data_IF_220087620633
#
_entry.id   IF_220087620633
#
_cell.length_a   1.000
_cell.length_b   1.000
_cell.length_c   1.000
_cell.angle_alpha   90.00
_cell.angle_beta   90.00
_cell.angle_gamma   90.00
#
_symmetry.space_group_name_H-M   'P 1'
#
loop_
_entity.id
_entity.type
_entity.pdbx_description
1 polymer ?
#
# COMPACT_ATOMS: atom_id res chain seq x y z
N UNK A 1 26.27 -23.68 -10.01
CA UNK A 1 25.68 -24.76 -10.19
C UNK A 1 25.10 -24.39 -8.32
N UNK A 2 23.64 -25.23 -8.79
CA UNK A 2 22.89 -25.03 -7.49
C UNK A 2 22.98 -25.67 -6.48
N UNK A 3 23.60 -25.75 -5.46
CA UNK A 3 23.61 -26.69 -4.54
C UNK A 3 22.58 -27.15 -3.59
N UNK A 4 22.79 -27.95 -3.27
CA UNK A 4 21.45 -28.94 -2.02
C UNK A 4 20.89 -28.09 -1.39
N UNK A 5 21.66 -27.36 -0.90
CA UNK A 5 21.77 -26.36 0.59
C UNK A 5 20.68 -25.17 -0.08
N UNK A 6 20.62 -24.47 -0.88
CA UNK A 6 20.13 -23.43 -1.59
C UNK A 6 18.92 -24.33 -2.79
N UNK A 7 18.62 -25.45 -2.63
CA UNK A 7 17.57 -25.85 -2.91
C UNK A 7 16.55 -26.02 -1.77
N UNK A 8 17.29 -26.29 -0.76
CA UNK A 8 16.54 -26.89 0.91
C UNK A 8 16.02 -25.33 0.94
N UNK A 9 16.80 -24.43 0.81
CA UNK A 9 16.30 -22.93 1.32
C UNK A 9 15.11 -22.86 0.42
N UNK A 10 15.24 -22.58 -0.82
CA UNK A 10 14.14 -22.37 -2.09
C UNK A 10 12.57 -23.46 -1.55
N UNK A 11 12.68 -24.46 -0.94
CA UNK A 11 12.15 -25.41 -0.81
C UNK A 11 11.08 -25.07 0.28
N UNK A 12 11.75 -24.44 1.57
CA UNK A 12 11.60 -23.99 2.89
C UNK A 12 10.42 -22.44 2.45
N UNK A 13 11.05 -21.52 1.64
CA UNK A 13 10.59 -20.60 1.02
C UNK A 13 9.06 -20.74 0.78
N UNK A 14 9.52 -21.58 -0.58
CA UNK A 14 8.18 -21.51 -0.84
C UNK A 14 7.01 -22.36 -0.14
N UNK A 15 7.48 -23.57 1.25
CA UNK A 15 6.85 -23.95 1.78
C UNK A 15 5.90 -23.70 2.55
N UNK A 16 6.95 -22.13 3.44
CA UNK A 16 6.10 -21.01 4.59
C UNK A 16 5.20 -20.12 3.71
N UNK A 17 5.15 -19.82 2.32
CA UNK A 17 4.43 -19.00 1.57
C UNK A 17 2.64 -20.07 1.98
N UNK A 18 3.13 -20.98 1.63
CA UNK A 18 1.89 -21.99 0.73
C UNK A 18 1.38 -22.28 2.42
N UNK A 19 1.74 -22.52 3.19
CA UNK A 19 1.94 -22.49 5.01
C UNK A 19 0.82 -21.51 5.18
N UNK A 20 1.47 -20.56 4.81
CA UNK A 20 0.68 -19.38 5.39
C UNK A 20 -0.72 -18.69 4.56
N UNK A 21 -0.52 -19.33 3.51
CA UNK A 21 -1.50 -18.73 2.27
C UNK A 21 -2.93 -20.08 2.54
N UNK A 22 -2.51 -21.20 3.28
CA UNK A 22 -3.74 -22.17 3.82
C UNK A 22 -4.28 -21.86 4.79
N UNK A 23 -3.12 -21.19 6.06
CA UNK A 23 -3.19 -20.85 7.21
C UNK A 23 -4.73 -19.27 7.25
N UNK A 24 -4.21 -18.73 6.28
CA UNK A 24 -5.14 -17.54 5.79
C UNK A 24 -6.39 -17.70 5.29
N UNK A 25 -6.04 -18.50 4.75
CA UNK A 25 -7.64 -18.88 4.13
C UNK A 25 -8.34 -19.78 4.65
N UNK A 26 -8.11 -20.68 5.72
CA UNK A 26 -8.58 -21.53 6.48
C UNK A 26 -9.32 -20.68 7.56
N UNK A 27 -8.50 -19.98 8.33
CA UNK A 27 -9.19 -18.56 9.08
C UNK A 27 -10.00 -18.27 8.91
N UNK A 28 -10.01 -17.57 7.16
CA UNK A 28 -11.26 -16.84 6.89
C UNK A 28 -12.53 -17.45 6.51
N UNK A 29 -12.56 -18.93 6.36
CA UNK A 29 -13.51 -19.94 5.99
C UNK A 29 -14.10 -20.62 6.86
N UNK A 30 -12.97 -20.84 8.50
CA UNK A 30 -13.37 -21.47 9.19
C UNK A 30 -13.53 -22.82 9.14
N UNK A 31 -12.51 -23.32 7.71
CA UNK A 31 -12.31 -24.59 7.10
C UNK A 31 -11.30 -24.38 6.29
N UNK A 32 -10.67 -25.94 6.51
CA UNK A 32 -9.46 -26.33 5.64
C UNK A 32 -9.74 -25.36 4.00
N UNK A 33 -8.55 -24.92 4.06
CA UNK A 33 -8.84 -24.42 2.65
C UNK A 33 -7.66 -24.00 1.88
N UNK A 34 -7.37 -24.32 0.23
CA UNK A 34 -5.88 -24.23 -0.08
C UNK A 34 -5.36 -22.61 -0.39
N UNK A 35 -4.28 -22.82 -0.35
CA UNK A 35 -3.82 -21.26 -0.51
C UNK A 35 -4.43 -20.34 -1.71
N UNK A 36 -4.57 -19.56 -1.82
CA UNK A 36 -5.23 -18.43 -2.55
C UNK A 36 -3.78 -18.38 -4.13
N UNK A 37 -4.20 -17.75 -5.23
CA UNK A 37 -3.46 -17.93 -6.03
C UNK A 37 -2.13 -16.75 -5.96
N UNK A 38 -2.59 -15.55 -5.02
CA UNK A 38 -1.54 -14.91 -4.71
C UNK A 38 -0.16 -15.95 -3.92
N UNK A 39 -0.54 -16.31 -2.84
CA UNK A 39 0.52 -17.22 -1.70
C UNK A 39 1.09 -18.13 -2.59
N UNK A 40 0.56 -18.97 -3.90
CA UNK A 40 1.10 -19.61 -4.58
C UNK A 40 1.89 -18.86 -5.43
N UNK A 41 2.31 -18.11 -6.18
CA UNK A 41 2.57 -16.65 -6.65
C UNK A 41 3.85 -16.92 -5.88
N UNK A 42 3.69 -15.85 -4.67
CA UNK A 42 4.37 -15.51 -3.84
C UNK A 42 5.44 -17.02 -3.32
N UNK A 43 4.94 -18.26 -3.02
CA UNK A 43 5.65 -19.22 -2.86
C UNK A 43 6.38 -20.15 -4.14
N UNK A 44 6.38 -19.50 -5.42
CA UNK A 44 7.19 -19.78 -6.46
C UNK A 44 7.95 -18.25 -6.64
N UNK A 45 7.96 -17.09 -6.32
CA UNK A 45 8.56 -16.69 -6.41
C UNK A 45 9.95 -16.53 -5.35
N UNK A 46 9.64 -16.58 -4.27
CA UNK A 46 10.69 -16.99 -2.83
C UNK A 46 11.34 -18.37 -3.00
N UNK A 47 10.98 -18.94 -3.34
CA UNK A 47 11.33 -20.78 -3.64
C UNK A 47 12.33 -20.71 -4.73
N UNK A 48 11.70 -19.64 -5.99
CA UNK A 48 13.26 -18.95 -7.00
C UNK A 48 14.26 -18.44 -6.34
N UNK A 49 13.72 -17.37 -6.04
CA UNK A 49 14.81 -16.46 -5.40
C UNK A 49 15.77 -17.08 -3.97
N UNK A 50 15.20 -17.90 -2.98
CA UNK A 50 16.24 -18.31 -2.22
C UNK A 50 17.36 -19.71 -2.70
N UNK A 51 16.69 -20.53 -3.92
CA UNK A 51 17.60 -21.02 -4.49
C UNK A 51 18.28 -20.63 -5.38
N UNK A 52 18.25 -19.42 -5.80
CA UNK A 52 19.47 -18.82 -6.79
C UNK A 52 20.31 -17.45 -5.89
N UNK A 53 20.09 -16.85 -5.12
CA UNK A 53 20.08 -15.44 -4.40
C UNK A 53 21.79 -16.13 -4.08
N UNK A 54 22.31 -17.32 -3.60
CA UNK A 54 23.90 -17.51 -3.06
C UNK A 54 24.70 -17.68 -4.13
N UNK A 55 23.64 -17.74 -5.50
CA UNK A 55 24.78 -18.08 -6.82
C UNK A 55 24.86 -16.41 -7.42
N UNK A 56 23.50 -15.47 -7.65
CA UNK A 56 23.89 -13.96 -8.18
C UNK A 56 22.11 -13.99 -8.04
N UNK A 57 22.12 -13.13 -6.75
CA UNK A 57 21.06 -11.81 -5.97
C UNK A 57 20.28 -11.16 -7.19
N UNK A 58 21.37 -10.68 -8.31
CA UNK A 58 19.87 -10.06 -9.62
C UNK A 58 19.74 -11.13 -10.51
N UNK A 59 20.01 -12.18 -10.28
CA UNK A 59 19.66 -13.21 -11.41
C UNK A 59 18.51 -13.59 -10.30
N UNK A 60 18.72 -13.94 -9.53
CA UNK A 60 17.34 -14.38 -8.40
C UNK A 60 16.58 -13.63 -8.04
N UNK A 61 16.28 -12.09 -7.86
CA UNK A 61 15.42 -10.84 -8.03
C UNK A 61 14.36 -11.18 -9.38
N UNK A 62 15.49 -11.63 -10.89
CA UNK A 62 14.97 -11.42 -11.77
C UNK A 62 13.59 -12.03 -11.96
N UNK A 63 14.34 -13.64 -11.61
CA UNK A 63 13.64 -14.51 -12.26
C UNK A 63 12.35 -14.96 -11.80
N UNK A 64 12.83 -14.50 -10.35
CA UNK A 64 11.85 -14.82 -9.02
C UNK A 64 10.86 -13.55 -9.01
N UNK A 65 10.80 -12.61 -9.54
CA UNK A 65 10.32 -11.54 -9.92
C UNK A 65 8.94 -12.00 -11.27
N UNK A 66 9.71 -12.11 -12.15
CA UNK A 66 9.04 -12.78 -13.57
C UNK A 66 8.02 -13.80 -13.29
N UNK A 67 8.71 -14.49 -12.46
CA UNK A 67 7.58 -15.61 -12.12
C UNK A 67 6.67 -15.14 -11.50
N UNK A 68 7.04 -14.67 -9.96
CA UNK A 68 5.52 -14.37 -9.35
C UNK A 68 4.41 -13.04 -10.02
N UNK A 69 5.33 -12.55 -11.03
CA UNK A 69 4.35 -10.98 -11.45
C UNK A 69 3.25 -11.92 -12.52
N UNK A 70 4.04 -13.37 -13.49
CA UNK A 70 2.89 -13.38 -14.43
C UNK A 70 2.02 -15.04 -14.03
N UNK A 71 2.22 -15.24 -12.84
CA UNK A 71 1.37 -16.20 -12.11
C UNK A 71 0.15 -15.41 -11.34
N UNK A 72 0.35 -14.46 -10.67
CA UNK A 72 -0.48 -13.51 -9.60
C UNK A 72 -1.27 -12.64 -10.94
N UNK A 73 -2.98 -12.65 -10.39
CA UNK A 73 -4.18 -12.40 -10.96
C UNK A 73 -3.88 -10.79 -11.44
N UNK A 74 -4.68 -10.43 -12.81
CA UNK A 74 -4.51 -9.32 -13.47
C UNK A 74 -4.65 -8.03 -12.44
N UNK A 75 -5.87 -7.79 -11.17
CA UNK A 75 -6.00 -7.28 -10.34
C UNK A 75 -4.78 -6.84 -9.05
N UNK A 76 -4.07 -7.95 -9.05
CA UNK A 76 -2.94 -8.20 -8.11
C UNK A 76 -1.70 -7.41 -8.91
N UNK A 77 -1.30 -7.83 -10.33
CA UNK A 77 -0.49 -6.88 -11.22
C UNK A 77 -0.65 -5.86 -10.82
N UNK A 78 -1.55 -4.55 -11.20
CA UNK A 78 -1.57 -3.33 -10.66
C UNK A 78 -0.85 -2.94 -9.31
N UNK A 79 -1.75 -4.05 -8.32
CA UNK A 79 -1.41 -3.25 -6.93
C UNK A 79 0.54 -3.58 -7.04
N UNK A 80 1.28 -4.71 -7.24
CA UNK A 80 1.98 -5.04 -6.85
C UNK A 80 3.36 -4.11 -7.73
N UNK A 81 2.90 -3.95 -9.30
CA UNK A 81 3.76 -3.07 -9.65
C UNK A 81 3.35 -1.70 -9.33
N UNK A 82 2.68 -0.92 -8.84
CA UNK A 82 2.15 0.15 -9.00
C UNK A 82 3.17 0.95 -7.02
N UNK A 83 3.20 -0.70 -6.08
CA UNK A 83 4.20 -0.38 -4.90
C UNK A 83 5.29 -0.38 -5.09
N UNK A 84 5.60 -1.49 -6.04
CA UNK A 84 7.23 -1.86 -6.42
C UNK A 84 7.94 -0.33 -7.45
N UNK A 85 6.75 0.54 -8.17
CA UNK A 85 7.20 1.45 -8.67
C UNK A 85 7.57 3.02 -7.60
N UNK A 86 6.67 3.03 -6.69
CA UNK A 86 6.50 3.76 -5.57
C UNK A 86 7.67 3.46 -4.43
N UNK A 87 7.99 2.37 -4.60
CA UNK A 87 9.40 2.26 -3.89
C UNK A 87 10.32 2.71 -4.43
N UNK A 88 10.27 2.46 -5.25
CA UNK A 88 11.87 2.84 -6.62
C UNK A 88 11.83 4.36 -6.50
N UNK A 89 10.47 5.19 -6.79
CA UNK A 89 10.47 6.82 -6.73
C UNK A 89 10.96 7.19 -4.92
N UNK A 90 10.72 6.24 -4.09
CA UNK A 90 11.21 6.82 -2.96
C UNK A 90 12.74 6.76 -2.99
N UNK A 91 13.59 5.80 -2.65
CA UNK A 91 14.68 5.48 -3.12
C UNK A 91 15.63 6.32 -3.88
N UNK A 92 14.79 6.59 -5.15
CA UNK A 92 15.71 7.88 -5.93
C UNK A 92 15.27 8.90 -5.70
N UNK A 93 14.35 9.10 -4.84
CA UNK A 93 13.94 10.87 -4.21
C UNK A 93 15.04 10.96 -3.07
N UNK A 94 15.44 9.90 -2.44
CA UNK A 94 16.56 9.38 -1.43
C UNK A 94 18.30 9.83 -2.09
N UNK A 95 18.09 10.38 -3.24
CA UNK A 95 19.58 10.48 -4.04
C UNK A 95 19.81 12.04 -3.64
N UNK A 96 18.58 12.27 -3.22
CA UNK A 96 18.42 13.98 -3.71
C UNK A 96 18.19 14.76 -2.38
N UNK A 97 18.35 16.22 -1.85
CA UNK A 97 18.43 16.67 -0.63
C UNK A 97 16.79 16.44 -0.75
N UNK A 98 16.79 16.31 0.59
CA UNK A 98 14.79 16.12 1.28
C UNK A 98 14.65 17.55 0.91
N UNK A 99 13.21 17.73 0.33
CA UNK A 99 12.57 19.18 0.02
C UNK A 99 11.51 18.90 1.04
N UNK A 100 10.87 19.20 1.80
CA UNK A 100 9.47 19.02 2.68
C UNK A 100 8.46 20.13 1.57
N UNK A 101 8.69 20.90 1.01
CA UNK A 101 8.02 21.41 -0.22
C UNK A 101 7.83 20.44 -1.41
N UNK A 102 8.71 19.86 -1.95
CA UNK A 102 8.02 18.33 -2.87
C UNK A 102 7.57 17.57 -2.06
N UNK A 103 7.29 16.85 -1.20
CA UNK A 103 7.02 15.61 -0.07
C UNK A 103 5.33 16.34 -0.12
N UNK A 104 4.93 17.85 0.32
CA UNK A 104 3.93 18.35 0.38
C UNK A 104 2.76 18.14 -1.02
N UNK A 105 3.74 18.71 -1.83
CA UNK A 105 3.06 19.66 -3.35
C UNK A 105 2.81 17.50 -3.48
N UNK A 106 3.65 17.09 -3.74
CA UNK A 106 3.16 15.26 -4.00
C UNK A 106 2.28 14.29 -3.52
N UNK A 107 2.26 14.79 -1.87
CA UNK A 107 1.15 14.46 -1.12
C UNK A 107 -0.26 14.79 -1.38
N UNK A 108 -0.43 16.14 -1.79
CA UNK A 108 -1.83 16.81 -1.89
C UNK A 108 -1.53 16.32 -3.35
N UNK A 109 -0.65 16.55 -4.30
CA UNK A 109 -1.22 15.63 -5.74
C UNK A 109 -1.29 14.20 -5.79
N UNK A 110 -1.38 13.26 -5.20
CA UNK A 110 -1.45 11.41 -4.96
C UNK A 110 -2.80 11.72 -4.47
N UNK A 111 -3.35 12.04 -3.09
CA UNK A 111 -4.47 12.49 -2.47
C UNK A 111 -5.40 12.94 -3.57
N UNK A 112 -5.16 13.98 -3.72
CA UNK A 112 -6.19 14.79 -4.44
C UNK A 112 -6.83 13.92 -6.08
N UNK A 113 -5.35 13.76 -6.98
CA UNK A 113 -5.78 12.62 -7.54
C UNK A 113 -6.84 11.37 -7.33
N UNK A 114 -6.41 10.42 -6.15
CA UNK A 114 -6.97 9.45 -6.11
C UNK A 114 -8.49 9.81 -5.36
N UNK A 115 -8.63 10.65 -4.67
CA UNK A 115 -9.80 11.60 -4.28
C UNK A 115 -10.90 12.15 -5.53
N UNK A 116 -10.41 12.72 -6.20
CA UNK A 116 -11.06 13.40 -7.38
C UNK A 116 -11.64 12.12 -8.25
N UNK A 117 -10.56 10.93 -8.69
CA UNK A 117 -10.84 10.02 -9.05
C UNK A 117 -12.02 9.03 -8.58
N UNK A 118 -12.15 8.90 -7.28
CA UNK A 118 -13.30 8.26 -6.29
C UNK A 118 -13.96 8.85 -6.57
N UNK A 119 -14.56 10.52 -6.75
CA UNK A 119 -16.02 10.99 -6.97
C UNK A 119 -16.09 11.02 -8.56
N UNK A 120 -15.10 11.14 -9.25
CA UNK A 120 -15.46 11.21 -10.73
C UNK A 120 -15.21 10.67 -12.07
N UNK A 121 -14.33 10.12 -11.66
CA UNK A 121 -14.06 8.84 -12.67
C UNK A 121 -13.77 7.28 -11.85
N UNK A 122 -14.64 6.51 -10.95
CA UNK A 122 -14.82 5.68 -9.45
C UNK A 122 -13.96 4.49 -11.11
N UNK A 123 -14.74 4.48 -12.27
CA UNK A 123 -14.22 3.30 -12.97
C UNK A 123 -12.69 3.02 -13.26
N UNK A 124 -12.23 3.99 -13.30
CA UNK A 124 -10.50 4.17 -12.74
C UNK A 124 -9.82 3.41 -11.76
N UNK A 125 -10.84 2.67 -10.87
CA UNK A 125 -10.65 2.48 -9.03
C UNK A 125 -10.72 0.79 -9.63
N UNK A 126 -9.72 -0.03 -9.24
CA UNK A 126 -10.11 -1.40 -8.83
C UNK A 126 -10.98 -1.75 -7.94
N UNK A 127 -12.13 -2.77 -8.49
CA UNK A 127 -13.28 -3.26 -7.75
C UNK A 127 -12.60 -3.00 -5.92
N UNK A 128 -11.99 -4.23 -5.70
CA UNK A 128 -11.90 -4.16 -4.20
C UNK A 128 -11.69 -2.75 -3.81
N UNK A 129 -10.68 -2.05 -3.95
CA UNK A 129 -10.29 -0.55 -3.81
C UNK A 129 -11.67 -0.01 -3.28
N UNK A 130 -12.42 -0.08 -4.36
CA UNK A 130 -13.90 1.33 -4.82
C UNK A 130 -14.19 1.01 -3.30
N UNK A 131 -14.71 -0.78 -3.28
CA UNK A 131 -15.73 -1.19 -2.69
C UNK A 131 -15.21 -0.78 -1.02
N UNK A 132 -13.67 -1.08 -0.48
CA UNK A 132 -12.94 -0.19 0.43
C UNK A 132 -13.33 1.23 0.75
N UNK A 133 -13.35 1.75 -0.29
CA UNK A 133 -13.30 2.72 -0.07
C UNK A 133 -14.87 3.53 0.48
N UNK A 134 -15.83 3.47 -0.56
CA UNK A 134 -17.22 3.17 -0.04
C UNK A 134 -17.47 2.41 1.01
N UNK A 135 -16.93 1.17 1.57
CA UNK A 135 -17.88 1.23 2.47
C UNK A 135 -16.99 1.94 3.91
N UNK A 136 -15.53 2.35 4.06
CA UNK A 136 -15.21 3.66 4.43
C UNK A 136 -15.90 4.97 4.51
N UNK A 137 -16.59 5.12 3.46
CA UNK A 137 -17.54 6.48 3.68
C UNK A 137 -18.51 6.47 4.24
N UNK A 138 -19.14 5.46 4.72
CA UNK A 138 -20.53 5.34 5.77
C UNK A 138 -21.67 5.59 5.16
N UNK A 139 -21.78 5.61 3.81
CA UNK A 139 -22.92 6.39 2.73
C UNK A 139 -23.04 4.94 1.85
N UNK A 140 -24.76 4.90 1.73
CA UNK A 140 -24.92 3.10 0.59
C UNK A 140 -24.17 3.74 -0.64
N UNK A 141 -24.29 2.46 -1.28
CA UNK A 141 -23.76 2.38 -2.40
C UNK A 141 -24.85 3.45 -3.39
N UNK A 142 -26.08 3.06 -3.58
CA UNK A 142 -26.83 3.83 -4.33
C UNK A 142 -26.66 4.91 -4.22
N UNK A 143 -26.78 5.76 -2.94
CA UNK A 143 -26.47 7.04 -2.64
C UNK A 143 -24.91 7.23 -3.22
N UNK A 144 -23.94 6.51 -3.49
CA UNK A 144 -23.09 7.21 -4.05
C UNK A 144 -22.98 6.90 -5.24
N UNK A 145 -23.46 6.19 -6.03
CA UNK A 145 -23.74 5.91 -7.18
C UNK A 145 -24.55 7.07 -7.74
N UNK A 146 -25.04 7.40 -7.50
CA UNK A 146 -26.58 9.05 -7.56
C UNK A 146 -25.24 9.84 -7.54
N UNK A 147 -24.83 10.00 -6.40
CA UNK A 147 -24.05 11.63 -6.12
C UNK A 147 -23.06 11.58 -7.22
N UNK A 148 -22.03 10.48 -7.56
CA UNK A 148 -21.42 10.37 -8.65
C UNK A 148 -21.49 10.87 -10.23
N UNK A 149 -22.92 10.23 -10.33
CA UNK A 149 -23.88 10.51 -11.62
C UNK A 149 -23.97 12.22 -11.69
N UNK A 150 -24.55 12.93 -10.71
CA UNK A 150 -24.65 14.35 -10.23
C UNK A 150 -23.00 14.76 -10.57
N UNK A 151 -22.68 14.45 -9.75
CA UNK A 151 -20.73 14.90 -10.54
C UNK A 151 -20.07 15.46 -11.51
N UNK A 152 -20.73 14.12 -12.24
CA UNK A 152 -20.11 14.16 -13.27
C UNK A 152 -21.22 14.88 -14.75
N UNK A 153 -22.25 14.88 -14.24
CA UNK A 153 -23.26 15.58 -15.50
C UNK A 153 -23.36 16.94 -14.93
N UNK A 154 -22.61 17.25 -13.77
CA UNK A 154 -23.04 18.60 -13.46
C UNK A 154 -24.19 18.99 -13.43
N UNK A 155 -25.45 18.21 -13.47
CA UNK A 155 -26.95 18.28 -13.00
C UNK A 155 -27.43 18.30 -12.11
N UNK A 156 -28.36 19.08 -11.08
CA UNK A 156 -28.97 18.17 -10.34
C UNK A 156 -28.58 18.83 -9.24
N UNK A 157 -28.78 18.68 -7.33
CA UNK A 157 -28.68 19.20 -6.72
C UNK A 157 -27.66 18.18 -6.12
N UNK A 158 -26.58 18.68 -5.69
CA UNK A 158 -25.54 17.64 -4.68
C UNK A 158 -26.08 17.25 -3.01
N UNK A 159 -27.07 17.89 -2.75
CA UNK A 159 -27.46 17.83 -1.39
C UNK A 159 -28.45 16.72 -1.73
N UNK A 160 -29.49 16.67 -2.51
CA UNK A 160 -30.74 16.20 -2.65
C UNK A 160 -30.00 14.73 -3.06
N UNK A 161 -28.82 14.43 -3.87
CA UNK A 161 -28.22 13.29 -4.27
C UNK A 161 -27.40 12.37 -2.95
N UNK A 162 -27.05 13.31 -1.84
CA UNK A 162 -26.45 12.87 -0.71
C UNK A 162 -27.29 12.39 0.05
N UNK A 163 -28.16 12.79 0.42
CA UNK A 163 -28.94 12.89 1.71
C UNK A 163 -30.43 13.18 1.51
N UNK A 164 -31.08 12.43 0.36
CA UNK A 164 -32.37 12.66 0.14
C UNK A 164 -32.99 12.68 1.33
N UNK A 165 -34.11 13.25 1.67
CA UNK A 165 -35.12 13.94 2.23
C UNK A 165 -34.70 13.80 3.83
N UNK A 166 -33.57 14.40 3.85
CA UNK A 166 -32.52 15.14 5.50
C UNK A 166 -32.14 16.44 5.07
N UNK A 167 -32.26 17.12 6.15
CA UNK A 167 -30.97 18.14 6.48
C UNK A 167 -29.78 17.77 6.24
N UNK A 168 -28.47 18.83 5.43
CA UNK A 168 -27.84 18.61 6.03
C UNK A 168 -27.05 18.78 7.15
N UNK A 169 -27.67 19.28 8.46
CA UNK A 169 -27.25 19.35 9.93
C UNK A 169 -27.40 17.74 10.44
N UNK A 170 -28.98 17.32 9.67
CA UNK A 170 -29.46 15.91 10.07
C UNK A 170 -28.36 14.72 9.79
N UNK A 171 -28.00 14.98 8.39
CA UNK A 171 -26.95 13.80 7.59
C UNK A 171 -25.51 14.26 8.03
N UNK A 172 -25.09 15.59 8.42
CA UNK A 172 -23.32 15.30 9.10
C UNK A 172 -23.65 14.98 10.72
N UNK A 173 -24.37 14.81 11.37
CA UNK A 173 -24.50 14.76 12.74
C UNK A 173 -24.63 12.92 12.74
N UNK A 174 -25.40 12.19 11.21
CA UNK A 174 -25.45 10.98 11.86
C UNK A 174 -24.50 10.32 10.92
N UNK A 175 -23.99 11.04 9.61
CA UNK A 175 -22.36 10.87 9.66
C UNK A 175 -21.29 10.37 10.26
N UNK A 176 -21.27 11.60 11.13
CA UNK A 176 -20.44 11.63 12.24
C UNK A 176 -20.36 10.58 13.39
N UNK A 177 -21.61 9.77 13.78
CA UNK A 177 -21.54 9.25 14.54
C UNK A 177 -21.28 7.98 13.91
N UNK A 178 -21.65 7.65 12.61
CA UNK A 178 -21.41 6.67 11.92
C UNK A 178 -19.51 5.82 11.43
N UNK A 179 -18.82 7.07 11.34
CA UNK A 179 -17.64 7.22 11.45
C UNK A 179 -17.17 6.97 12.46
N UNK A 180 -17.60 7.14 13.97
CA UNK A 180 -16.91 7.25 14.77
C UNK A 180 -17.00 5.58 15.11
N UNK A 181 -18.32 5.09 14.98
CA UNK A 181 -18.44 3.92 14.72
C UNK A 181 -17.39 2.45 14.27
N UNK A 182 -17.73 3.44 12.88
CA UNK A 182 -17.14 2.24 11.85
C UNK A 182 -15.49 2.43 11.98
N UNK A 183 -14.83 3.51 12.60
CA UNK A 183 -13.21 3.75 12.99
C UNK A 183 -12.93 3.20 14.23
N UNK A 184 -13.96 3.33 14.98
CA UNK A 184 -13.84 2.12 16.33
C UNK A 184 -13.49 0.84 16.03
N UNK A 185 -14.64 0.13 15.06
CA UNK A 185 -14.33 -1.50 14.69
C UNK A 185 -13.55 -1.76 13.86
N UNK A 186 -13.18 -0.95 13.14
CA UNK A 186 -11.63 -1.29 12.04
C UNK A 186 -10.44 -1.00 13.06
N UNK A 187 -10.05 -0.21 13.91
CA UNK A 187 -8.56 0.59 14.34
C UNK A 187 -8.79 -0.29 15.76
N UNK A 188 -9.83 -0.95 16.53
CA UNK A 188 -9.48 -1.20 17.86
C UNK A 188 -8.53 -3.12 17.49
N UNK A 189 -9.21 -3.73 16.61
CA UNK A 189 -8.15 -5.07 16.43
C UNK A 189 -6.56 -4.29 15.86
N UNK A 190 -6.62 -3.86 15.45
CA UNK A 190 -5.47 -3.47 14.90
C UNK A 190 -4.53 -2.74 15.60
N UNK A 191 -5.06 -2.07 17.02
CA UNK A 191 -4.10 -1.38 17.70
C UNK A 191 -4.20 -2.46 19.16
N UNK A 192 -5.00 -3.15 19.49
CA UNK A 192 -5.02 -4.81 20.32
C UNK A 192 -4.06 -5.80 20.10
N UNK A 193 -3.88 -5.77 18.39
CA UNK A 193 -2.96 -6.85 18.07
C UNK A 193 -1.13 -5.64 17.98
N UNK A 194 -1.11 -4.42 17.82
CA UNK A 194 0.00 -4.02 18.36
C UNK A 194 0.35 -3.59 19.48
N UNK A 195 -0.80 -3.72 21.05
CA UNK A 195 -0.64 -3.67 21.98
C UNK A 195 -0.21 -5.06 22.40
N UNK A 196 -0.87 -6.42 22.17
CA UNK A 196 -0.03 -7.39 22.24
C UNK A 196 1.38 -7.94 22.18
N UNK A 197 1.66 -7.49 20.54
CA UNK A 197 3.00 -7.66 20.36
C UNK A 197 4.25 -6.83 20.93
N UNK A 198 3.73 -5.34 21.41
CA UNK A 198 4.20 -4.71 22.11
C UNK A 198 4.67 -4.92 23.49
N UNK A 199 3.16 -5.57 24.28
CA UNK A 199 3.05 -5.97 25.80
C UNK A 199 4.53 -7.36 25.88
N UNK A 200 5.04 -8.18 25.06
CA UNK A 200 5.99 -8.93 25.01
C UNK A 200 7.31 -8.60 24.69
N UNK A 201 7.68 -7.47 24.29
CA UNK A 201 9.05 -6.85 24.29
C UNK A 201 8.88 -5.73 24.91
N UNK A 202 8.39 -5.15 25.96
CA UNK A 202 8.72 -3.82 26.75
C UNK A 202 7.46 -3.23 27.62
N UNK A 203 7.57 -2.07 28.42
CA UNK A 203 6.57 -1.30 29.54
C UNK A 203 5.67 -0.90 28.72
N UNK A 204 4.06 -1.24 28.55
CA UNK A 204 3.62 -0.70 27.82
C UNK A 204 2.98 0.94 28.19
N UNK A 205 2.75 1.80 27.48
CA UNK A 205 2.25 2.95 28.00
C UNK A 205 0.97 3.45 27.10
N UNK A 206 -0.09 2.96 27.97
CA UNK A 206 -1.55 2.71 27.56
C UNK A 206 -2.16 4.22 27.08
N UNK A 207 -1.44 5.33 27.60
CA UNK A 207 -2.20 6.14 27.46
C UNK A 207 -2.11 6.88 26.32
N UNK A 208 -0.98 6.33 25.83
CA UNK A 208 0.05 7.06 24.42
C UNK A 208 -0.77 5.87 23.29
N UNK A 209 -1.27 4.67 23.33
CA UNK A 209 -1.79 3.89 22.72
C UNK A 209 -3.18 4.33 22.63
N UNK A 210 -3.93 4.89 23.71
CA UNK A 210 -5.46 4.95 23.56
C UNK A 210 -5.66 6.63 22.89
N UNK A 211 -4.32 7.48 22.56
CA UNK A 211 -4.21 8.53 21.87
C UNK A 211 -4.22 8.28 20.19
N UNK A 212 -3.14 7.55 20.21
CA UNK A 212 -3.16 7.31 18.74
C UNK A 212 -4.09 6.16 18.28
N UNK A 213 -4.73 5.72 19.24
CA UNK A 213 -6.02 5.09 18.83
C UNK A 213 -7.44 6.19 18.34
N UNK A 214 -7.99 7.18 19.68
CA UNK A 214 -8.43 8.20 18.79
C UNK A 214 -8.24 8.99 18.08
N UNK A 215 -6.75 9.40 17.72
CA UNK A 215 -6.30 10.03 16.58
C UNK A 215 -6.55 9.30 15.13
N UNK A 216 -6.46 8.00 15.20
CA UNK A 216 -6.82 6.99 14.20
C UNK A 216 -8.79 7.32 13.75
N UNK A 217 -8.94 7.62 14.61
CA UNK A 217 -10.75 7.48 14.34
C UNK A 217 -10.69 8.99 13.93
N UNK A 218 -10.26 10.12 14.53
CA UNK A 218 -10.34 11.53 13.98
C UNK A 218 -9.95 11.78 12.35
N UNK A 219 -8.81 10.98 12.32
CA UNK A 219 -8.23 10.73 11.19
C UNK A 219 -9.20 10.39 9.78
N UNK A 220 -9.69 9.22 9.87
CA UNK A 220 -11.34 8.46 9.46
C UNK A 220 -12.31 9.50 8.82
N UNK A 221 -12.51 10.32 10.03
CA UNK A 221 -13.51 11.36 10.51
C UNK A 221 -12.93 12.43 9.03
N UNK A 222 -12.05 12.65 9.20
CA UNK A 222 -11.42 14.28 8.23
C UNK A 222 -11.34 13.75 7.16
N UNK A 223 -11.12 12.41 7.09
CA UNK A 223 -10.86 11.63 5.51
C UNK A 223 -12.04 11.85 4.46
N UNK A 224 -13.37 11.73 4.96
CA UNK A 224 -15.05 11.71 4.90
C UNK A 224 -15.46 12.66 5.09
N UNK A 225 -15.67 13.18 6.08
CA UNK A 225 -16.53 13.97 6.71
C UNK A 225 -16.31 15.20 6.73
N UNK A 226 -15.24 15.86 6.94
CA UNK A 226 -14.90 17.05 6.18
C UNK A 226 -15.39 17.23 4.81
N UNK A 227 -15.02 16.88 3.51
CA UNK A 227 -15.91 16.78 2.08
C UNK A 227 -17.49 16.57 2.43
N UNK A 228 -17.77 16.11 3.20
CA UNK A 228 -19.39 15.83 3.16
C UNK A 228 -20.14 17.44 3.48
N UNK A 229 -18.96 17.99 4.94
CA UNK A 229 -19.70 19.52 5.66
C UNK A 229 -19.03 20.87 4.50
N UNK A 230 -17.64 20.78 3.36
CA UNK A 230 -17.16 21.73 2.73
C UNK A 230 -18.65 21.60 1.13
N UNK A 231 -19.08 20.30 1.28
CA UNK A 231 -20.31 20.17 0.29
C UNK A 231 -21.25 20.53 0.27
N UNK A 232 -21.69 20.63 1.62
CA UNK A 232 -23.12 21.52 2.23
C UNK A 232 -23.14 22.60 2.33
N UNK A 233 -21.68 23.36 2.43
CA UNK A 233 -21.46 25.09 2.36
C UNK A 233 -21.10 25.45 1.52
N UNK A 234 -20.98 24.79 -0.02
CA UNK A 234 -20.56 25.43 -0.89
C UNK A 234 -21.76 25.33 -1.69
N UNK A 235 -21.82 26.49 -2.20
CA UNK A 235 -23.42 26.88 -3.05
C UNK A 235 -23.36 25.76 -4.29
N UNK A 236 -24.67 25.48 -4.38
CA UNK A 236 -25.07 23.83 -4.99
C UNK A 236 -24.99 23.91 -6.55
N UNK A 237 -24.52 25.39 -7.42
CA UNK A 237 -24.19 25.62 -8.81
C UNK A 237 -22.59 24.79 -8.87
N UNK A 238 -21.83 25.15 -8.08
CA UNK A 238 -20.39 24.75 -7.82
C UNK A 238 -19.91 23.63 -7.60
N UNK A 239 -20.20 22.26 -8.43
CA UNK A 239 -19.96 20.78 -8.40
C UNK A 239 -17.90 20.93 -8.50
N UNK A 240 -17.50 21.73 -9.52
CA UNK A 240 -16.38 21.53 -9.24
C UNK A 240 -15.37 22.21 -8.01
N UNK A 241 -16.11 22.85 -7.60
CA UNK A 241 -15.13 23.51 -6.20
C UNK A 241 -14.95 22.67 -4.99
N UNK A 242 -16.66 21.97 -4.84
CA UNK A 242 -16.90 20.90 -4.08
C UNK A 242 -16.13 19.84 -4.39
N UNK A 243 -15.73 19.54 -5.35
CA UNK A 243 -15.07 18.20 -5.67
C UNK A 243 -13.39 18.64 -6.16
N UNK A 244 -12.93 19.50 -5.87
CA UNK A 244 -11.60 20.31 -5.55
C UNK A 244 -11.25 20.29 -3.87
N UNK A 245 -12.11 20.80 -3.59
CA UNK A 245 -12.10 21.19 -1.75
C UNK A 245 -11.94 19.58 -1.31
N UNK A 246 -13.50 18.41 -1.50
CA UNK A 246 -13.15 17.54 -1.22
C UNK A 246 -12.41 16.66 -1.37
N UNK A 247 -11.12 16.84 -2.79
CA UNK A 247 -10.01 16.29 -2.96
C UNK A 247 -8.78 16.40 -1.99
N UNK A 248 -8.80 17.93 -2.18
CA UNK A 248 -8.02 17.74 -0.98
C UNK A 248 -8.19 18.04 0.90
N UNK A 249 -9.12 17.92 1.17
CA UNK A 249 -9.42 16.94 2.58
C UNK A 249 -8.86 15.79 3.13
N UNK A 250 -8.19 15.11 2.47
CA UNK A 250 -7.44 13.94 2.96
C UNK A 250 -6.04 14.44 3.33
N UNK A 251 -5.49 15.17 2.59
CA UNK A 251 -4.30 15.55 2.94
C UNK A 251 -4.07 16.18 4.87
N UNK A 252 -5.47 17.43 4.52
CA UNK A 252 -5.01 17.61 6.01
C UNK A 252 -5.60 16.49 7.02
N UNK A 253 -6.45 15.60 6.81
CA UNK A 253 -6.65 14.75 8.02
C UNK A 253 -5.50 13.51 8.34
N UNK A 254 -4.74 13.57 7.04
CA UNK A 254 -3.56 12.90 7.61
C UNK A 254 -2.40 13.64 8.39
N UNK A 255 -2.44 15.17 8.65
CA UNK A 255 -1.60 15.84 9.63
C UNK A 255 -1.56 15.69 10.84
N UNK A 256 -3.14 14.95 11.02
CA UNK A 256 -3.60 13.85 12.30
C UNK A 256 -2.44 12.97 13.00
N UNK A 257 -2.33 12.98 12.02
CA UNK A 257 -1.59 11.44 12.35
C UNK A 257 0.00 11.14 12.43
N UNK A 258 0.48 10.46 12.77
CA UNK A 258 1.95 10.63 13.80
C UNK A 258 2.51 10.60 12.06
N UNK A 259 4.13 10.91 12.01
CA UNK A 259 5.06 11.22 10.30
C UNK A 259 5.25 9.76 10.05
N UNK A 260 5.32 8.57 11.02
CA UNK A 260 5.79 7.29 10.32
C UNK A 260 4.38 6.85 10.06
N UNK A 261 3.10 6.67 10.96
CA UNK A 261 2.03 6.44 10.03
C UNK A 261 1.16 7.19 8.58
N UNK A 262 1.33 8.29 8.51
CA UNK A 262 1.16 9.45 7.70
C UNK A 262 2.08 8.95 6.05
N UNK A 263 3.20 8.36 6.19
CA UNK A 263 4.75 8.32 5.59
C UNK A 263 3.62 6.49 4.81
N UNK A 264 3.22 5.60 5.66
CA UNK A 264 2.90 4.64 5.19
C UNK A 264 1.46 4.80 4.51
N UNK A 265 0.85 5.99 5.19
CA UNK A 265 -0.77 5.99 4.11
C UNK A 265 -0.84 6.72 3.24
N UNK A 266 0.24 7.51 2.72
CA UNK A 266 0.84 8.38 1.58
C UNK A 266 1.28 7.51 0.45
N UNK A 267 2.11 6.39 1.20
CA UNK A 267 2.61 4.95 0.57
C UNK A 267 1.61 4.34 -0.76
N UNK A 268 0.29 4.15 0.40
CA UNK A 268 -0.53 3.37 -0.31
C UNK A 268 -1.51 3.88 -1.62
N UNK A 269 -2.02 5.34 -0.62
CA UNK A 269 -2.56 6.12 -1.25
C UNK A 269 -1.90 6.36 -3.26
N UNK A 270 -0.02 6.65 -2.99
CA UNK A 270 0.61 7.34 -4.22
C UNK A 270 0.41 5.67 -4.96
N UNK A 271 0.50 4.49 -4.65
CA UNK A 271 0.00 3.24 -5.10
C UNK A 271 -1.53 3.13 -5.52
N UNK A 272 -2.31 3.21 -5.15
CA UNK A 272 -3.77 3.42 -5.25
C UNK A 272 -3.82 4.60 -6.81
N UNK A 273 -3.33 5.16 -6.46
CA UNK A 273 -3.54 6.95 -7.38
C UNK A 273 -2.64 6.73 -8.99
N UNK A 274 -1.45 5.65 -8.52
CA UNK A 274 -0.42 5.18 -10.01
C UNK A 274 -1.37 3.97 -10.58
N UNK A 275 -2.25 3.28 -10.39
CA UNK A 275 -3.11 2.64 -10.48
C UNK A 275 -4.77 3.16 -11.24
N UNK A 276 -5.09 4.37 -11.01
CA UNK A 276 -5.91 4.99 -11.62
C UNK A 276 -4.85 5.86 -12.83
N UNK A 277 -3.54 6.47 -12.71
CA UNK A 277 -3.15 6.67 -13.78
C UNK A 277 -2.95 5.82 -14.92
N UNK A 278 -2.79 4.42 -14.72
CA UNK A 278 -2.89 3.58 -16.12
C UNK A 278 -4.34 3.32 -16.74
N UNK A 279 -5.12 3.63 -15.70
CA UNK A 279 -6.67 3.31 -16.50
C UNK A 279 -7.03 4.12 -17.00
N UNK A 280 -6.16 5.57 -16.79
CA UNK A 280 -6.32 6.74 -17.39
C UNK A 280 -5.61 7.03 -18.62
N UNK A 281 -4.46 6.37 -18.52
CA UNK A 281 -3.58 5.98 -19.73
C UNK A 281 -3.93 5.02 -20.88
N UNK A 282 -4.99 4.27 -20.66
CA UNK A 282 -5.72 3.73 -21.48
C UNK A 282 -6.67 4.18 -22.29
N UNK A 283 -7.54 5.29 -21.77
CA UNK A 283 -7.86 6.16 -22.59
C UNK A 283 -7.52 7.00 -23.90
N UNK A 284 -6.26 6.99 -23.79
CA UNK A 284 -5.52 7.38 -24.92
C UNK A 284 -5.32 6.22 -26.03
N UNK A 285 -5.55 7.14 -27.57
CA UNK A 285 -5.37 6.08 -28.55
C UNK A 285 -4.19 5.75 -28.84
N UNK A 286 -2.88 5.89 -28.20
CA UNK A 286 -1.65 5.58 -28.34
C UNK A 286 -1.51 4.31 -27.25
N UNK A 287 -2.29 4.10 -26.35
CA UNK A 287 -2.26 2.81 -25.35
C UNK A 287 -3.16 2.23 -25.51
N UNK A 288 -4.42 2.25 -26.31
CA UNK A 288 -5.62 1.64 -26.43
C UNK A 288 -5.25 0.51 -27.59
N UNK A 289 -4.26 0.65 -28.47
CA UNK A 289 -3.47 -0.36 -29.37
C UNK A 289 -2.81 -1.12 -29.01
N UNK A 290 -2.61 -1.17 -27.83
CA UNK A 290 -1.52 -2.11 -27.66
C UNK A 290 -2.09 -3.69 -27.11
N UNK A 291 -1.95 -4.58 -27.32
CA UNK A 291 -2.52 -5.98 -26.92
C UNK A 291 -2.07 -6.24 -25.76
N UNK A 292 -2.78 -6.95 -24.96
CA UNK A 292 -2.99 -7.08 -23.21
C UNK A 292 -1.38 -7.90 -23.22
N UNK A 293 -1.41 -8.74 -24.30
CA UNK A 293 0.59 -9.50 -23.97
C UNK A 293 1.45 -8.80 -24.14
N UNK A 294 1.20 -7.52 -24.75
CA UNK A 294 2.48 -6.38 -24.85
C UNK A 294 2.35 -5.72 -23.35
N UNK A 295 1.41 -5.31 -23.23
CA UNK A 295 1.05 -5.23 -21.77
C UNK A 295 1.40 -5.08 -20.45
N UNK A 296 1.34 -6.86 -20.47
CA UNK A 296 1.78 -7.56 -19.75
C UNK A 296 3.15 -7.77 -19.54
N UNK A 297 3.86 -8.12 -20.37
CA UNK A 297 4.91 -8.31 -20.73
C UNK A 297 5.90 -6.43 -20.47
N UNK A 298 5.23 -5.74 -21.27
CA UNK A 298 5.78 -4.34 -20.46
C UNK A 298 6.03 -4.49 -18.80
N UNK A 299 4.64 -4.23 -18.84
CA UNK A 299 4.27 -4.03 -16.97
C UNK A 299 5.37 -5.80 -16.23
N UNK A 300 5.95 -7.14 -16.80
CA UNK A 300 6.42 -7.60 -16.46
C UNK A 300 8.27 -7.33 -16.33
N UNK A 301 8.33 -6.63 -17.13
CA UNK A 301 9.90 -6.08 -17.29
C UNK A 301 10.42 -5.12 -16.38
N UNK A 302 8.98 -3.99 -16.43
CA UNK A 302 9.17 -2.73 -15.48
C UNK A 302 9.02 -3.56 -13.73
N UNK A 303 7.92 -4.59 -13.70
CA UNK A 303 8.39 -5.16 -12.26
C UNK A 303 9.56 -5.85 -12.12
N UNK A 304 10.07 -6.17 -12.98
CA UNK A 304 11.21 -7.04 -12.77
C UNK A 304 12.67 -6.56 -12.45
N UNK A 305 12.64 -5.29 -13.34
CA UNK A 305 13.69 -4.24 -13.14
C UNK A 305 13.52 -3.51 -11.80
N UNK A 306 12.64 -3.20 -11.42
CA UNK A 306 12.70 -2.18 -9.91
C UNK A 306 12.77 -3.25 -8.75
N UNK A 307 12.08 -4.86 -9.12
CA UNK A 307 12.77 -5.62 -8.23
C UNK A 307 14.16 -5.56 -8.06
N UNK A 308 14.77 -5.19 -8.73
CA UNK A 308 16.26 -5.75 -8.97
C UNK A 308 16.86 -4.73 -8.23
N UNK A 309 16.21 -3.27 -8.32
CA UNK A 309 17.07 -2.53 -8.05
C UNK A 309 16.99 -2.33 -6.04
N UNK A 310 15.26 -3.02 -5.81
CA UNK A 310 14.79 -2.88 -4.47
C UNK A 310 15.58 -3.95 -4.02
N UNK A 311 15.67 -5.09 -3.94
CA UNK A 311 16.50 -6.02 -3.99
C UNK A 311 18.32 -6.28 -3.52
N UNK A 312 18.81 -5.59 -4.20
CA UNK A 312 20.15 -4.99 -4.59
C UNK A 312 20.31 -4.10 -3.24
N UNK A 313 19.02 -3.29 -2.62
CA UNK A 313 19.49 -2.69 -1.67
C UNK A 313 18.63 -3.11 -0.60
N UNK A 314 18.23 -4.41 0.02
CA UNK A 314 17.36 -5.07 0.89
C UNK A 314 17.62 -4.13 1.93
N UNK A 315 18.43 -3.12 2.89
CA UNK A 315 18.70 -3.26 4.10
C UNK A 315 17.77 -1.65 4.08
N UNK A 316 16.94 -0.92 2.57
CA UNK A 316 15.84 0.14 3.00
C UNK A 316 15.09 -0.10 2.81
N UNK A 317 14.47 -1.78 2.88
CA UNK A 317 13.44 -2.58 2.75
C UNK A 317 12.66 -2.58 4.29
N UNK A 318 11.44 -3.29 4.12
CA UNK A 318 10.56 -3.44 5.51
C UNK A 318 11.60 -5.02 5.99
N UNK A 319 12.42 -4.76 7.45
CA UNK A 319 12.89 -6.17 7.87
C UNK A 319 11.76 -7.20 7.87
N UNK A 320 10.69 -7.08 8.39
CA UNK A 320 9.92 -8.41 8.10
C UNK A 320 9.57 -9.06 6.74
N UNK A 321 9.57 -8.18 5.49
CA UNK A 321 9.31 -8.53 4.19
C UNK A 321 11.00 -8.92 3.63
N UNK A 322 11.40 -8.64 4.13
CA UNK A 322 12.94 -8.83 3.61
C UNK A 322 13.45 -10.30 4.84
N UNK A 323 12.91 -10.41 5.89
CA UNK A 323 13.31 -11.21 6.64
C UNK A 323 12.20 -12.54 6.26
N UNK A 324 11.17 -12.53 5.83
CA UNK A 324 10.17 -13.22 5.36
C UNK A 324 10.95 -13.79 3.87
N UNK A 325 11.57 -12.86 2.85
CA UNK A 325 11.90 -13.08 1.46
C UNK A 325 13.65 -14.11 2.03
N UNK A 326 14.29 -13.45 2.54
CA UNK A 326 15.72 -14.18 2.46
C UNK A 326 15.47 -15.35 3.58
N UNK A 327 14.86 -15.42 4.53
CA UNK A 327 14.72 -16.29 5.70
C UNK A 327 15.29 -16.01 6.25
N UNK A 328 16.89 -15.25 6.98
CA UNK A 328 16.99 -14.93 8.28
C UNK A 328 17.66 -12.94 8.34
N UNK A 329 18.04 -12.37 9.18
CA UNK A 329 18.14 -10.96 9.07
C UNK A 329 19.06 -10.28 8.36
N UNK A 330 19.14 -9.80 7.62
CA UNK A 330 19.98 -8.79 6.66
C UNK A 330 21.01 -7.97 7.36
N UNK A 331 20.27 -7.33 8.67
CA UNK A 331 20.91 -6.14 8.60
C UNK A 331 21.67 -6.71 10.13
N UNK A 332 21.44 -7.71 10.46
CA UNK A 332 22.59 -8.61 11.46
C UNK A 332 23.78 -9.50 10.71
N UNK A 333 23.31 -9.96 9.45
CA UNK A 333 24.31 -10.69 8.91
C UNK A 333 25.24 -9.50 8.09
N UNK A 334 24.67 -8.30 7.46
CA UNK A 334 25.44 -6.93 7.46
C UNK A 334 26.67 -6.91 8.50
N UNK A 335 26.36 -6.74 9.67
CA UNK A 335 26.93 -6.21 10.68
C UNK A 335 28.02 -7.39 11.27
N UNK A 336 27.78 -8.17 10.59
CA UNK A 336 28.66 -9.87 11.12
C UNK A 336 29.18 -9.78 9.84
N UNK A 337 29.28 -9.59 8.61
CA UNK A 337 30.07 -9.42 7.35
C UNK A 337 31.28 -8.28 7.60
N UNK A 338 30.84 -6.97 8.17
CA UNK A 338 31.67 -6.08 8.42
C UNK A 338 32.59 -6.01 9.60
N UNK A 339 32.44 -6.53 10.24
CA UNK A 339 32.89 -6.90 11.55
C UNK A 339 34.43 -8.10 11.22
N UNK A 340 33.54 -9.24 10.53
CA UNK A 340 34.48 -10.04 9.87
C UNK A 340 35.74 -9.58 9.10
N UNK A 341 35.16 -8.67 8.16
CA UNK A 341 36.35 -8.18 7.11
C UNK A 341 37.18 -7.47 8.15
N UNK A 342 36.89 -6.58 9.33
CA UNK A 342 37.77 -5.52 10.15
C UNK A 342 38.22 -6.81 11.24
N UNK A 343 37.48 -7.84 11.39
CA UNK A 343 38.63 -8.88 12.18
C UNK A 343 39.56 -9.53 11.43
N UNK A 344 39.64 -9.63 9.97
CA UNK A 344 40.47 -10.51 8.96
C UNK A 344 41.31 -9.54 8.23
N UNK A 345 41.12 -8.01 8.25
CA UNK A 345 42.34 -6.81 8.06
C UNK A 345 43.23 -6.34 9.76
N UNK A 346 42.52 -7.23 10.79
CA UNK A 346 43.34 -6.49 12.18
C UNK A 346 44.48 -8.31 12.67
N UNK A 347 44.19 -9.09 11.64
CA UNK A 347 44.94 -10.19 11.61
C UNK A 347 45.85 -10.41 10.14
N UNK A 348 45.76 -9.27 9.48
CA UNK A 348 47.34 -9.57 8.24
C UNK A 348 47.90 -7.94 8.41
N UNK A 349 47.92 -7.55 9.50
CA UNK A 349 49.33 -6.34 9.65
C UNK A 349 50.20 -7.51 10.41
N UNK A 350 51.52 -7.31 9.48
CA UNK A 350 52.63 -8.07 9.90
C UNK A 350 52.71 -7.09 11.44
N UNK A 351 53.30 -8.16 12.40
CA UNK A 351 53.96 -7.99 13.40
C UNK A 351 55.18 -7.23 12.96
N UNK A 352 55.51 -6.20 12.64
CA UNK A 352 57.03 -5.71 12.96
C UNK A 352 57.09 -5.52 14.03
N UNK A 353 57.42 -6.16 15.14
CA UNK A 353 58.08 -6.18 15.99
C UNK A 353 59.30 -6.16 16.12
N UNK A 354 60.10 -5.12 16.55
CA UNK A 354 61.46 -4.44 16.84
C UNK A 354 62.66 -4.40 16.08
#
# INVERSE_FOLDING_TARGET
>A
MVSIESAVAGAKGAGSCLALGIAIASVRKRQLRPPSELFTALATGCGIFRTLEPTSKRTAACLASIAFFRLITDSHKHIVLSYALVELALQVYELFPPSKAVEHATSIAVTGRLMHTFMVNWEWILPSQLKMLDNQSCISPDILATTRAVFRSDMGSRCEAFHPNQSCGAFLRDKILAHIKNGAKIFFPIHLVAVLLAWKNNRLNLSKQGLDYVRSIFFLLGNYVFPYTFSCMVPIKSHRLTVLLGSITPYFAQLIEPPKRRFTIRKAVASYSLVTVFYQLKEYICFSKFSRQQVVSMATVMYATCMIYLLEHPERQNRWLMYGLYGYDIQIAKVKSEQKSISNEAQDIPSQMN
#
